data_IF_442870263884
#
_entry.id   IF_442870263884
#
_cell.length_a   1.000
_cell.length_b   1.000
_cell.length_c   1.000
_cell.angle_alpha   90.00
_cell.angle_beta   90.00
_cell.angle_gamma   90.00
#
_symmetry.space_group_name_H-M   'P 1'
#
loop_
_entity.id
_entity.type
_entity.pdbx_description
1 polymer ?
#
# COMPACT_ATOMS: atom_id res chain seq x y z
N UNK A 1 -9.32 34.33 21.50
CA UNK A 1 -8.47 33.34 22.11
C UNK A 1 -8.19 32.39 20.73
N UNK A 2 -7.45 32.32 19.43
CA UNK A 2 -6.71 32.87 18.80
C UNK A 2 -5.46 32.18 19.61
N UNK A 3 -5.41 30.75 18.71
CA UNK A 3 -4.07 30.03 18.59
C UNK A 3 -4.08 29.08 17.50
N UNK A 4 -3.90 29.70 16.53
CA UNK A 4 -2.31 29.44 16.30
C UNK A 4 -1.50 28.12 16.22
N UNK A 5 -1.65 27.12 15.12
CA UNK A 5 -1.00 26.18 15.02
C UNK A 5 -0.40 26.19 13.43
N UNK A 6 0.86 26.36 13.49
CA UNK A 6 1.30 26.44 12.01
C UNK A 6 2.61 25.08 11.57
N UNK A 7 2.02 25.02 10.50
CA UNK A 7 3.39 24.00 10.33
C UNK A 7 3.60 22.17 10.54
N UNK A 8 3.50 21.46 9.46
CA UNK A 8 4.31 20.82 9.07
C UNK A 8 3.35 20.67 7.15
N UNK A 9 3.64 20.93 6.41
CA UNK A 9 3.42 20.77 4.96
C UNK A 9 5.27 20.17 4.92
N UNK A 10 5.03 18.94 5.14
CA UNK A 10 5.95 18.21 4.63
C UNK A 10 5.36 16.23 4.64
N UNK A 11 5.55 16.24 3.11
CA UNK A 11 6.00 16.06 2.18
C UNK A 11 6.01 14.25 1.73
N UNK A 12 5.02 13.95 0.97
CA UNK A 12 4.69 12.69 0.00
C UNK A 12 5.52 13.49 -1.33
N UNK A 13 6.93 13.41 -1.24
CA UNK A 13 7.86 13.65 -2.61
C UNK A 13 7.49 12.17 -3.66
N UNK A 14 6.91 12.26 -4.49
CA UNK A 14 6.74 11.28 -5.63
C UNK A 14 7.97 10.86 -5.60
N UNK A 15 7.51 9.30 -5.28
CA UNK A 15 8.44 8.19 -5.64
C UNK A 15 8.01 8.13 -7.50
N UNK A 16 8.03 8.98 -8.04
CA UNK A 16 8.49 8.69 -9.92
C UNK A 16 10.00 9.35 -9.77
N UNK A 17 10.72 8.73 -9.51
CA UNK A 17 12.62 9.01 -10.09
C UNK A 17 12.38 9.80 -10.38
N UNK A 18 13.27 10.63 -9.71
CA UNK A 18 13.80 11.86 -10.46
C UNK A 18 14.38 11.48 -11.35
N UNK A 19 14.65 11.96 -12.73
CA UNK A 19 15.80 11.92 -13.69
C UNK A 19 16.89 12.55 -13.53
N UNK A 20 17.80 11.13 -13.08
CA UNK A 20 18.82 11.69 -12.75
C UNK A 20 19.97 11.08 -14.42
N UNK A 21 20.35 12.23 -15.02
CA UNK A 21 21.12 12.10 -16.22
C UNK A 21 22.04 11.82 -16.89
N UNK A 22 22.22 10.68 -15.79
CA UNK A 22 23.86 9.89 -15.41
C UNK A 22 23.62 8.25 -15.72
N UNK A 23 22.48 7.98 -16.34
CA UNK A 23 21.83 6.12 -16.34
C UNK A 23 22.60 6.73 -18.37
N UNK A 24 23.18 6.72 -18.79
CA UNK A 24 23.45 6.25 -20.60
C UNK A 24 23.88 4.78 -20.69
N UNK A 25 22.67 3.81 -20.63
CA UNK A 25 22.88 2.88 -20.78
C UNK A 25 22.57 1.63 -21.44
N UNK A 26 22.06 1.80 -22.91
CA UNK A 26 20.90 1.10 -23.68
C UNK A 26 21.68 0.22 -24.84
N UNK A 27 21.07 -1.15 -24.45
CA UNK A 27 21.14 -2.49 -25.90
C UNK A 27 20.65 -1.27 -26.90
N UNK A 28 21.62 -1.76 -27.78
CA UNK A 28 21.10 -1.03 -29.88
C UNK A 28 19.96 -1.95 -30.31
N UNK A 29 18.90 -1.57 -30.33
CA UNK A 29 17.50 -2.24 -31.03
C UNK A 29 16.73 -0.99 -31.56
N UNK A 30 17.24 -0.46 -32.51
CA UNK A 30 16.36 0.95 -33.41
C UNK A 30 16.09 1.92 -32.71
N UNK A 31 15.88 2.90 -33.64
CA UNK A 31 15.40 4.56 -33.17
C UNK A 31 14.17 4.04 -33.09
N UNK A 32 13.59 3.73 -33.06
CA UNK A 32 12.05 3.04 -32.88
C UNK A 32 11.47 2.53 -31.91
N UNK A 33 10.78 2.67 -30.98
CA UNK A 33 10.08 1.36 -30.04
C UNK A 33 8.91 1.58 -29.97
N UNK A 34 8.52 -0.06 -30.20
CA UNK A 34 7.32 -0.31 -29.96
C UNK A 34 6.84 -1.22 -28.39
N UNK A 35 6.40 -0.79 -27.87
CA UNK A 35 6.29 -1.59 -26.52
C UNK A 35 4.14 -2.13 -26.91
N UNK A 36 4.22 -3.50 -26.59
CA UNK A 36 2.71 -3.87 -26.81
C UNK A 36 2.15 -3.90 -25.35
N UNK A 37 1.83 -2.38 -25.25
CA UNK A 37 0.84 -2.11 -23.71
C UNK A 37 -0.12 -3.17 -23.99
N UNK A 38 -0.28 -3.62 -22.73
CA UNK A 38 -1.33 -4.85 -22.20
C UNK A 38 -2.45 -4.60 -20.73
N UNK A 39 -1.41 -3.53 -20.41
CA UNK A 39 -1.94 -3.23 -19.20
C UNK A 39 -2.07 -1.76 -18.81
N UNK A 40 -2.79 -1.01 -17.97
CA UNK A 40 -2.77 0.33 -17.60
C UNK A 40 -3.28 0.62 -16.62
N UNK A 41 -2.63 1.22 -15.29
CA UNK A 41 -2.69 1.31 -14.17
C UNK A 41 -3.01 3.14 -13.95
N UNK A 42 -3.18 3.60 -13.11
CA UNK A 42 -3.05 5.31 -12.57
C UNK A 42 -3.22 5.31 -11.23
N UNK A 43 -3.37 6.69 -11.07
CA UNK A 43 -3.46 7.55 -10.03
C UNK A 43 -3.96 8.75 -9.78
N UNK A 44 -4.77 9.32 -9.09
CA UNK A 44 -4.57 11.11 -9.15
C UNK A 44 -4.61 11.45 -8.20
N UNK A 45 -3.73 12.53 -8.16
CA UNK A 45 -2.90 13.12 -6.95
C UNK A 45 -3.76 14.68 -6.54
N UNK A 46 -4.33 15.13 -7.51
CA UNK A 46 -5.04 16.56 -7.35
C UNK A 46 -4.20 17.59 -7.94
N UNK A 47 -3.96 18.36 -6.72
CA UNK A 47 -3.44 19.98 -6.93
C UNK A 47 -1.73 19.75 -6.55
N UNK A 48 -0.62 19.48 -7.26
CA UNK A 48 0.67 19.11 -6.80
C UNK A 48 1.41 20.49 -6.05
N UNK A 49 0.39 21.64 -6.37
CA UNK A 49 0.64 22.83 -5.95
C UNK A 49 -0.37 23.57 -5.58
N UNK A 50 -0.37 23.84 -4.50
CA UNK A 50 -1.42 24.35 -3.91
C UNK A 50 -1.86 26.03 -4.33
N UNK A 51 -3.00 25.78 -4.72
CA UNK A 51 -3.48 26.92 -5.54
C UNK A 51 -3.34 26.82 -7.17
N UNK A 52 -2.49 25.81 -7.66
CA UNK A 52 -2.92 25.60 -9.55
C UNK A 52 -4.10 24.95 -9.71
N UNK A 53 -4.65 25.72 -10.82
CA UNK A 53 -5.69 25.04 -11.28
C UNK A 53 -5.59 23.67 -12.31
N UNK A 54 -4.25 23.33 -11.72
CA UNK A 54 -3.79 21.83 -12.23
C UNK A 54 -3.55 20.92 -11.64
N UNK A 55 -4.76 19.54 -12.27
CA UNK A 55 -4.91 18.45 -11.41
C UNK A 55 -3.93 17.58 -12.09
N UNK A 56 -3.24 16.73 -11.42
CA UNK A 56 -2.51 15.64 -11.77
C UNK A 56 -3.01 14.04 -12.11
N UNK A 57 -2.43 13.27 -12.73
CA UNK A 57 -2.94 12.20 -13.04
C UNK A 57 -1.76 10.98 -13.68
N UNK A 58 -0.82 10.45 -13.26
CA UNK A 58 -0.48 9.10 -13.49
C UNK A 58 -0.97 7.92 -14.01
N UNK A 59 -0.39 7.64 -15.14
CA UNK A 59 -0.64 6.21 -15.95
C UNK A 59 0.54 5.63 -15.98
N UNK A 60 0.68 4.45 -15.65
CA UNK A 60 1.65 3.38 -16.24
C UNK A 60 0.74 2.85 -17.02
N UNK A 61 1.99 2.26 -18.24
CA UNK A 61 1.57 0.99 -19.07
C UNK A 61 2.83 0.27 -19.31
N UNK A 62 2.53 -1.07 -18.98
CA UNK A 62 3.32 -2.93 -19.08
C UNK A 62 2.92 -3.34 -20.36
N UNK A 63 4.19 -3.82 -20.60
CA UNK A 63 3.92 -4.85 -22.09
C UNK A 63 3.09 -5.66 -21.36
N UNK A 64 4.03 -6.40 -19.91
CA UNK A 64 3.53 -7.61 -19.35
C UNK A 64 2.84 -7.43 -17.93
N UNK A 65 1.54 -7.73 -17.81
CA UNK A 65 0.94 -7.61 -16.72
C UNK A 65 0.52 -8.90 -16.50
N UNK A 66 1.18 -9.79 -14.96
CA UNK A 66 0.54 -11.20 -14.58
C UNK A 66 -0.64 -10.80 -13.83
N UNK A 67 -2.14 -10.99 -14.26
CA UNK A 67 -3.14 -11.06 -13.36
C UNK A 67 -3.20 -11.79 -12.55
N UNK A 68 -2.97 -11.77 -10.80
CA UNK A 68 -3.37 -13.04 -9.97
C UNK A 68 -4.73 -13.04 -10.05
N UNK A 69 -5.55 -14.21 -9.12
CA UNK A 69 -6.67 -14.01 -8.97
C UNK A 69 -7.44 -13.36 -7.78
N UNK A 70 -6.17 -12.58 -7.54
CA UNK A 70 -6.85 -11.87 -6.49
C UNK A 70 -7.10 -10.42 -6.48
N UNK A 71 -7.01 -9.93 -8.14
CA UNK A 71 -7.00 -8.87 -8.47
C UNK A 71 -5.50 -7.98 -8.63
N UNK A 72 -4.57 -8.24 -8.17
CA UNK A 72 -3.13 -7.98 -8.03
C UNK A 72 -2.73 -8.43 -9.51
N UNK A 73 -1.87 -7.47 -9.92
CA UNK A 73 -1.06 -7.29 -11.42
C UNK A 73 0.73 -7.35 -10.67
N UNK A 74 1.51 -8.35 -11.44
CA UNK A 74 2.52 -8.68 -11.00
C UNK A 74 3.06 -7.45 -12.72
N UNK A 75 3.85 -6.78 -12.42
CA UNK A 75 4.08 -6.08 -13.79
C UNK A 75 5.45 -6.13 -13.44
N UNK A 76 6.08 -7.11 -14.58
CA UNK A 76 7.13 -7.58 -15.39
C UNK A 76 7.79 -6.68 -16.74
N UNK A 77 9.16 -6.23 -17.22
CA UNK A 77 9.17 -6.38 -18.02
C UNK A 77 8.77 -4.80 -18.48
N UNK A 78 9.12 -4.25 -19.73
CA UNK A 78 9.80 -2.20 -19.99
C UNK A 78 8.32 -1.78 -19.92
N UNK A 79 7.63 -0.39 -19.41
CA UNK A 79 6.62 0.11 -19.20
C UNK A 79 6.93 1.70 -19.50
N UNK A 80 5.64 2.29 -19.58
CA UNK A 80 5.85 3.89 -19.62
C UNK A 80 5.35 4.40 -18.58
N UNK A 81 5.82 5.29 -17.92
CA UNK A 81 5.16 6.04 -16.70
C UNK A 81 5.27 7.52 -17.74
N UNK A 82 3.72 7.92 -17.51
CA UNK A 82 3.11 8.97 -18.09
C UNK A 82 2.45 9.88 -17.09
N UNK A 83 2.83 11.17 -16.97
CA UNK A 83 2.66 12.07 -16.00
C UNK A 83 1.87 13.13 -16.51
N UNK A 84 0.32 13.46 -16.30
CA UNK A 84 -1.03 13.96 -17.24
C UNK A 84 -1.11 15.27 -15.81
N UNK A 85 -1.45 16.61 -16.85
CA UNK A 85 -1.64 17.83 -16.03
C UNK A 85 -2.92 18.23 -16.89
N UNK A 86 -4.31 18.16 -16.03
CA UNK A 86 -5.33 18.83 -16.60
C UNK A 86 -6.41 20.16 -16.06
N UNK A 87 -6.76 20.43 -16.93
CA UNK A 87 -7.25 21.68 -16.34
C UNK A 87 -8.77 21.25 -15.74
N UNK A 88 -8.92 20.20 -15.63
CA UNK A 88 -10.19 19.47 -15.10
C UNK A 88 -10.10 18.63 -13.92
N UNK A 89 -10.50 18.94 -12.91
CA UNK A 89 -10.80 17.37 -11.85
C UNK A 89 -11.71 16.52 -12.25
N UNK A 90 -11.96 15.38 -11.63
CA UNK A 90 -12.80 14.26 -11.97
C UNK A 90 -13.52 14.45 -11.57
N UNK A 91 -15.01 14.23 -12.67
CA UNK A 91 -16.76 14.59 -12.38
C UNK A 91 -17.03 13.51 -11.22
N UNK A 92 -16.34 12.56 -10.78
CA UNK A 92 -16.85 11.81 -9.87
C UNK A 92 -15.58 11.31 -9.26
N UNK A 93 -15.57 11.06 -8.21
CA UNK A 93 -14.17 10.52 -7.44
C UNK A 93 -14.01 9.03 -6.78
N UNK A 94 -15.61 8.63 -7.30
CA UNK A 94 -15.63 7.04 -7.54
C UNK A 94 -15.10 6.29 -8.12
N UNK A 95 -15.18 7.21 -9.59
CA UNK A 95 -15.48 6.16 -10.88
C UNK A 95 -14.11 7.97 -11.65
N UNK A 96 -13.24 8.01 -11.17
CA UNK A 96 -12.04 8.90 -12.29
C UNK A 96 -11.53 8.19 -13.38
N UNK A 97 -11.77 9.22 -13.99
CA UNK A 97 -11.29 9.26 -15.40
C UNK A 97 -10.33 10.29 -15.69
N UNK A 98 -9.18 9.86 -16.55
CA UNK A 98 -8.20 11.24 -17.03
C UNK A 98 -9.28 11.48 -18.40
N UNK A 99 -9.27 13.53 -18.38
CA UNK A 99 -9.82 14.16 -19.38
C UNK A 99 -9.32 13.73 -20.21
N UNK A 100 -10.32 13.55 -21.45
CA UNK A 100 -9.66 13.16 -23.14
C UNK A 100 -9.23 14.57 -23.68
N UNK A 101 -8.27 14.16 -24.46
CA UNK A 101 -7.61 15.68 -24.96
C UNK A 101 -6.06 14.97 -25.22
N UNK A 102 -5.32 16.12 -26.46
CA UNK A 102 -3.90 15.41 -26.22
C UNK A 102 -3.30 16.77 -25.60
N UNK A 103 -2.26 16.11 -24.96
CA UNK A 103 -1.12 16.20 -23.74
C UNK A 103 0.03 16.31 -24.79
N UNK A 104 0.98 17.72 -24.56
CA UNK A 104 2.22 18.02 -25.39
C UNK A 104 3.33 17.18 -23.90
N UNK A 105 4.29 17.41 -24.16
CA UNK A 105 5.36 16.87 -23.29
C UNK A 105 5.85 18.61 -23.09
N UNK A 106 5.75 18.68 -21.57
CA UNK A 106 6.04 20.04 -21.21
C UNK A 106 7.54 20.34 -20.84
N UNK A 107 7.43 21.49 -20.63
CA UNK A 107 9.35 22.09 -20.03
C UNK A 107 9.23 21.49 -19.24
N UNK A 108 10.89 21.60 -18.19
CA UNK A 108 11.13 21.33 -17.12
C UNK A 108 10.62 22.30 -16.24
N UNK A 109 10.36 21.45 -14.86
CA UNK A 109 10.02 22.21 -13.76
C UNK A 109 8.63 22.51 -14.40
N UNK A 110 7.61 22.54 -15.50
CA UNK A 110 6.58 23.03 -15.39
C UNK A 110 5.41 22.15 -15.53
N UNK A 111 4.42 22.53 -14.81
CA UNK A 111 3.16 21.84 -14.38
C UNK A 111 1.71 22.17 -15.14
N UNK A 112 1.73 22.22 -16.52
CA UNK A 112 0.53 22.83 -16.91
C UNK A 112 -0.62 22.06 -17.36
N UNK A 113 -1.84 22.53 -16.83
CA UNK A 113 -2.71 21.81 -17.92
C UNK A 113 -2.84 21.76 -19.47
N UNK A 114 -2.98 20.49 -20.01
CA UNK A 114 -2.92 19.94 -21.01
C UNK A 114 -1.61 19.72 -21.69
N UNK A 115 -0.58 19.27 -20.68
CA UNK A 115 0.94 18.69 -20.62
C UNK A 115 1.02 17.05 -19.90
N UNK A 116 2.04 16.47 -20.47
CA UNK A 116 3.06 15.90 -19.75
C UNK A 116 3.92 16.03 -19.00
N UNK A 117 3.93 16.17 -17.89
CA UNK A 117 5.32 16.51 -17.35
C UNK A 117 6.27 15.88 -17.37
N UNK A 118 7.66 17.01 -17.80
CA UNK A 118 8.84 16.56 -18.28
C UNK A 118 9.35 15.41 -17.13
N UNK A 119 9.77 16.45 -15.97
CA UNK A 119 10.34 15.20 -15.24
C UNK A 119 10.04 14.07 -14.35
N UNK A 120 8.73 13.67 -15.12
CA UNK A 120 8.04 12.72 -14.02
C UNK A 120 7.50 11.60 -15.88
N UNK A 121 7.64 11.70 -16.47
CA UNK A 121 7.42 10.90 -17.72
C UNK A 121 8.68 10.46 -18.23
N UNK A 122 8.81 9.35 -18.34
CA UNK A 122 9.74 8.43 -19.05
C UNK A 122 8.83 7.27 -19.64
N UNK A 123 10.28 6.36 -20.08
CA UNK A 123 9.93 5.16 -20.59
C UNK A 123 11.17 4.23 -19.50
N UNK A 124 11.07 2.77 -19.17
CA UNK A 124 11.54 2.30 -18.69
C UNK A 124 11.98 0.83 -18.60
N UNK A 125 13.35 0.77 -19.02
CA UNK A 125 13.69 -0.82 -19.14
C UNK A 125 14.04 -1.23 -17.89
N UNK A 126 13.16 -2.29 -17.78
CA UNK A 126 13.31 -3.00 -16.32
C UNK A 126 14.21 -4.34 -16.32
N UNK A 127 15.71 -4.64 -15.74
CA UNK A 127 16.50 -5.71 -15.77
C UNK A 127 16.88 -6.34 -14.31
N UNK A 128 17.15 -7.25 -14.49
CA UNK A 128 16.81 -8.06 -13.19
C UNK A 128 17.94 -8.15 -11.86
N UNK A 129 18.26 -6.84 -12.27
CA UNK A 129 19.62 -6.22 -10.88
C UNK A 129 19.44 -4.13 -11.06
N UNK A 130 18.41 -3.54 -12.20
CA UNK A 130 18.88 -2.66 -12.40
C UNK A 130 17.77 -1.86 -13.30
N UNK A 131 16.96 -0.55 -12.93
CA UNK A 131 16.04 -0.44 -13.78
C UNK A 131 16.82 1.03 -14.38
N UNK A 132 16.71 1.23 -15.71
CA UNK A 132 17.21 2.12 -16.29
C UNK A 132 15.78 3.12 -17.07
N UNK A 133 15.90 4.21 -16.50
CA UNK A 133 15.08 5.35 -17.04
C UNK A 133 15.30 6.03 -18.00
N UNK A 134 14.58 6.13 -18.75
CA UNK A 134 14.66 7.15 -20.03
C UNK A 134 13.67 8.02 -20.23
N UNK A 135 13.94 9.48 -20.13
CA UNK A 135 13.20 10.63 -20.45
C UNK A 135 12.65 11.09 -21.08
N UNK A 136 11.65 11.18 -21.39
CA UNK A 136 11.38 12.01 -22.86
C UNK A 136 11.62 13.76 -22.88
N UNK A 137 12.27 13.88 -24.01
CA UNK A 137 12.74 15.37 -24.69
C UNK A 137 11.67 15.64 -25.56
N UNK A 138 10.34 15.42 -26.43
CA UNK A 138 9.37 15.99 -27.07
C UNK A 138 8.70 14.78 -27.15
N UNK A 139 7.32 15.43 -27.41
CA UNK A 139 6.12 14.65 -28.30
C UNK A 139 5.02 14.65 -27.37
N UNK A 140 3.89 13.70 -28.02
CA UNK A 140 2.76 14.68 -27.38
C UNK A 140 1.97 12.63 -27.02
N UNK A 141 0.47 12.61 -26.43
CA UNK A 141 0.02 11.71 -26.16
C UNK A 141 -1.40 12.09 -26.38
N UNK A 142 -2.19 11.33 -26.61
CA UNK A 142 -3.81 11.49 -26.87
C UNK A 142 -4.22 10.87 -26.36
N UNK A 143 -5.68 10.44 -25.41
CA UNK A 143 -6.10 10.27 -24.86
C UNK A 143 -8.29 10.46 -25.54
N UNK A 144 -8.16 8.93 -25.60
CA UNK A 144 -9.85 9.13 -25.83
C UNK A 144 -10.58 8.00 -25.12
N UNK A 145 -11.54 7.69 -25.40
CA UNK A 145 -12.65 6.42 -24.82
C UNK A 145 -13.40 5.92 -25.79
N UNK A 146 -13.89 4.30 -25.97
CA UNK A 146 -14.69 3.88 -26.71
C UNK A 146 -15.44 3.27 -25.51
N UNK A 147 -16.50 3.81 -24.97
CA UNK A 147 -17.33 3.21 -23.53
C UNK A 147 -16.32 3.41 -22.78
N UNK A 148 -16.24 2.55 -21.59
CA UNK A 148 -15.40 2.64 -20.37
C UNK A 148 -14.06 2.61 -20.70
N UNK A 149 -13.75 1.71 -21.74
CA UNK A 149 -11.85 1.80 -22.03
C UNK A 149 -11.33 3.08 -22.87
N UNK A 150 -10.37 3.17 -22.02
CA UNK A 150 -9.37 4.46 -22.50
C UNK A 150 -8.65 4.09 -23.77
N UNK A 151 -8.40 4.94 -24.41
CA UNK A 151 -7.68 4.79 -25.97
C UNK A 151 -6.05 5.58 -25.61
N UNK A 152 -5.74 5.39 -25.58
CA UNK A 152 -3.85 5.83 -25.75
C UNK A 152 -3.19 6.00 -26.49
N UNK A 153 -2.84 7.19 -27.20
CA UNK A 153 -2.24 7.09 -28.21
C UNK A 153 -0.80 7.99 -28.39
N UNK A 154 0.19 7.74 -28.75
CA UNK A 154 1.43 8.71 -28.35
C UNK A 154 2.50 8.61 -29.22
N UNK A 155 3.41 9.49 -29.53
CA UNK A 155 4.66 9.35 -29.93
C UNK A 155 5.59 10.56 -29.43
N UNK A 156 6.43 9.82 -28.65
CA UNK A 156 7.49 10.06 -27.52
C UNK A 156 8.88 10.15 -28.45
N UNK A 157 9.86 11.48 -28.20
CA UNK A 157 10.90 11.08 -28.08
C UNK A 157 12.02 11.32 -27.10
N UNK A 158 13.06 10.39 -26.72
CA UNK A 158 13.67 10.07 -25.48
C UNK A 158 14.79 10.77 -25.34
N UNK A 159 15.66 11.20 -24.44
CA UNK A 159 16.81 11.40 -24.54
C UNK A 159 18.23 10.73 -25.03
N UNK A 160 17.97 9.57 -25.15
CA UNK A 160 18.63 9.30 -26.08
C UNK A 160 18.42 8.77 -27.36
N UNK A 161 17.65 9.75 -27.69
CA UNK A 161 16.99 10.17 -29.25
C UNK A 161 15.84 9.21 -30.07
N UNK A 162 15.40 7.68 -28.88
CA UNK A 162 14.74 6.82 -29.48
C UNK A 162 13.31 7.41 -29.81
N UNK A 163 12.31 7.01 -30.84
CA UNK A 163 11.05 7.44 -31.07
C UNK A 163 9.89 6.19 -30.38
N UNK A 164 9.37 6.69 -28.85
CA UNK A 164 8.28 6.08 -28.77
C UNK A 164 7.05 5.80 -29.41
N UNK A 165 6.28 4.80 -30.12
CA UNK A 165 5.14 4.95 -30.44
C UNK A 165 3.95 4.31 -29.17
N UNK A 166 3.62 5.30 -28.16
CA UNK A 166 2.58 4.68 -27.33
C UNK A 166 1.57 4.06 -27.74
N UNK A 167 0.96 3.16 -27.53
CA UNK A 167 -0.30 2.55 -28.06
C UNK A 167 -1.40 1.54 -27.24
N UNK A 168 -2.00 1.71 -26.06
CA UNK A 168 -3.13 1.18 -25.45
C UNK A 168 -4.51 1.48 -25.52
N UNK A 169 -5.42 -0.03 -25.68
CA UNK A 169 -6.67 -0.39 -25.40
C UNK A 169 -6.92 -0.92 -24.44
N UNK A 170 -7.93 -0.15 -23.61
CA UNK A 170 -8.41 -1.02 -22.55
C UNK A 170 -9.08 -0.76 -21.08
N UNK A 171 -9.52 -1.40 -19.85
CA UNK A 171 -9.67 -0.63 -18.63
C UNK A 171 -8.59 -0.34 -18.18
N UNK A 172 -8.46 0.67 -17.21
CA UNK A 172 -7.74 1.60 -16.47
C UNK A 172 -8.17 1.86 -15.49
N UNK A 173 -8.05 1.39 -14.19
CA UNK A 173 -8.45 1.76 -12.95
C UNK A 173 -7.58 2.96 -12.39
N UNK A 174 -8.32 3.91 -12.39
CA UNK A 174 -7.27 5.57 -11.31
C UNK A 174 -7.96 5.77 -9.79
N UNK A 175 -7.69 5.00 -8.97
CA UNK A 175 -7.31 5.46 -7.48
C UNK A 175 -7.34 7.03 -7.19
N UNK A 176 -8.00 7.33 -6.26
CA UNK A 176 -8.10 8.76 -5.95
C UNK A 176 -6.81 8.88 -4.36
N UNK A 177 -6.09 9.80 -4.50
CA UNK A 177 -5.06 10.00 -3.82
C UNK A 177 -4.58 11.33 -3.25
N UNK A 178 -5.98 12.03 -3.66
CA UNK A 178 -5.84 13.28 -2.81
C UNK A 178 -5.82 13.86 -1.56
N UNK A 179 -6.35 13.03 -0.54
CA UNK A 179 -6.43 13.13 0.44
C UNK A 179 -4.97 12.55 1.07
N UNK A 180 -4.94 13.17 2.35
CA UNK A 180 -3.34 12.77 3.00
C UNK A 180 -4.10 11.65 3.59
N UNK A 181 -3.43 10.26 3.67
CA UNK A 181 -3.61 8.59 4.11
C UNK A 181 -4.67 9.80 5.59
N UNK A 182 -6.16 9.47 5.49
CA UNK A 182 -6.92 9.90 6.66
C UNK A 182 -6.22 8.72 7.46
N UNK A 183 -6.30 9.35 9.12
CA UNK A 183 -6.40 8.31 10.15
C UNK A 183 -6.91 6.77 9.58
N UNK A 184 -5.81 5.88 9.34
CA UNK A 184 -6.51 4.57 8.10
C UNK A 184 -7.24 3.76 9.09
N UNK A 185 -8.42 4.23 8.64
CA UNK A 185 -9.31 3.60 10.20
C UNK A 185 -9.60 2.53 9.29
N UNK A 186 -9.16 1.49 9.64
CA UNK A 186 -9.27 0.07 9.27
C UNK A 186 -10.96 -0.34 10.20
N UNK A 187 -11.59 -0.81 10.11
CA UNK A 187 -12.96 -1.03 10.68
C UNK A 187 -13.20 -2.54 10.24
N UNK A 188 -12.82 -3.12 10.54
CA UNK A 188 -13.09 -4.58 10.04
C UNK A 188 -14.13 -5.51 11.18
N UNK A 189 -15.55 -5.50 10.31
CA UNK A 189 -16.81 -6.31 10.89
C UNK A 189 -16.49 -7.64 10.50
N UNK A 190 -15.76 -8.56 9.98
CA UNK A 190 -15.18 -9.44 10.03
C UNK A 190 -13.87 -10.17 10.15
N UNK A 191 -13.63 -10.39 11.05
CA UNK A 191 -12.14 -11.02 11.21
C UNK A 191 -11.81 -13.04 12.06
N UNK A 192 -10.95 -13.20 11.42
CA UNK A 192 -10.68 -14.51 12.09
C UNK A 192 -9.74 -14.69 12.87
N UNK A 193 -9.75 -15.51 14.13
CA UNK A 193 -8.71 -15.91 14.98
C UNK A 193 -7.49 -17.28 14.92
N UNK A 194 -6.66 -16.68 15.54
CA UNK A 194 -6.04 -18.03 16.07
C UNK A 194 -5.42 -17.33 17.17
N UNK A 195 -5.16 -18.15 18.68
CA UNK A 195 -4.45 -17.99 19.43
C UNK A 195 -3.47 -19.06 19.88
N UNK A 196 -2.51 -18.50 20.55
CA UNK A 196 -1.38 -19.73 20.80
C UNK A 196 -1.06 -18.95 22.24
N UNK A 197 -0.91 -20.08 23.20
CA UNK A 197 -0.71 -19.57 24.34
C UNK A 197 0.88 -20.70 25.05
N UNK A 198 2.08 -19.36 25.16
CA UNK A 198 3.26 -20.19 24.95
C UNK A 198 3.80 -20.44 26.47
N UNK A 199 2.91 -20.01 27.55
CA UNK A 199 3.26 -20.22 28.77
C UNK A 199 4.49 -19.34 29.20
N UNK A 200 5.27 -19.87 29.79
CA UNK A 200 6.88 -19.13 30.40
C UNK A 200 8.25 -19.64 29.15
N UNK A 201 7.91 -19.74 28.15
CA UNK A 201 8.65 -20.45 27.25
C UNK A 201 9.64 -19.42 26.53
N UNK A 202 9.32 -18.36 26.42
CA UNK A 202 10.05 -16.93 26.17
C UNK A 202 10.09 -15.38 27.32
N UNK A 203 9.69 -16.21 28.37
CA UNK A 203 9.59 -15.06 29.64
C UNK A 203 11.16 -15.13 29.88
N UNK A 204 11.56 -14.03 30.40
CA UNK A 204 13.10 -14.23 31.48
C UNK A 204 12.49 -14.00 32.67
N UNK A 205 11.25 -13.24 33.06
CA UNK A 205 10.69 -12.41 34.02
C UNK A 205 9.95 -13.04 34.79
N UNK A 206 9.21 -14.63 34.05
CA UNK A 206 8.13 -15.14 34.46
C UNK A 206 6.75 -14.75 34.59
N UNK A 207 6.17 -14.21 33.24
CA UNK A 207 5.10 -13.67 32.56
C UNK A 207 4.26 -14.82 31.73
N UNK A 208 3.20 -15.00 31.77
CA UNK A 208 3.08 -15.43 30.96
C UNK A 208 2.56 -15.21 29.48
N UNK A 209 2.54 -15.69 28.20
CA UNK A 209 2.40 -14.43 26.83
C UNK A 209 1.58 -15.49 25.91
N UNK A 210 1.12 -14.69 25.39
CA UNK A 210 -0.19 -15.40 24.19
C UNK A 210 0.31 -14.62 23.31
N UNK A 211 -0.40 -15.19 21.77
CA UNK A 211 0.01 -14.76 20.81
C UNK A 211 -1.48 -14.61 20.15
N UNK A 212 -1.61 -14.06 19.70
CA UNK A 212 -3.07 -13.72 19.11
C UNK A 212 -3.17 -12.94 17.76
N UNK A 213 -3.97 -13.90 16.80
CA UNK A 213 -3.94 -13.29 15.50
C UNK A 213 -5.29 -13.06 15.02
N UNK A 214 -5.74 -11.52 14.70
CA UNK A 214 -6.60 -11.33 13.59
C UNK A 214 -6.29 -11.28 12.28
N UNK A 215 -7.11 -11.56 11.60
CA UNK A 215 -7.06 -12.22 10.23
C UNK A 215 -8.72 -11.62 9.27
N UNK A 216 -8.25 -10.80 8.10
CA UNK A 216 -9.37 -10.99 7.29
C UNK A 216 -9.85 -12.26 6.32
N UNK A 217 -9.00 -12.93 6.39
CA UNK A 217 -8.76 -14.28 5.61
C UNK A 217 -9.34 -15.60 6.77
N UNK A 218 -10.48 -16.36 5.91
CA UNK A 218 -10.87 -17.14 6.72
C UNK A 218 -9.92 -18.58 6.54
N UNK A 219 -9.30 -18.88 7.30
CA UNK A 219 -8.34 -20.33 7.10
C UNK A 219 -7.02 -20.18 6.71
N UNK A 220 -6.29 -19.04 7.54
CA UNK A 220 -4.87 -18.84 8.00
C UNK A 220 -4.32 -19.96 8.86
N UNK A 221 -4.02 -21.24 8.77
CA UNK A 221 -3.17 -22.30 9.11
C UNK A 221 -2.43 -21.51 9.93
N UNK A 222 -1.85 -21.92 11.34
CA UNK A 222 -0.85 -21.49 12.06
C UNK A 222 0.70 -21.11 11.14
N UNK A 223 0.96 -19.38 11.04
CA UNK A 223 2.01 -19.14 10.25
C UNK A 223 2.23 -19.03 9.07
N UNK A 224 1.03 -19.18 8.44
CA UNK A 224 0.88 -18.98 6.67
C UNK A 224 0.09 -17.77 6.49
N UNK A 225 0.96 -16.58 6.00
CA UNK A 225 0.69 -15.50 5.40
C UNK A 225 -0.21 -16.18 4.31
N UNK A 226 -1.04 -15.58 4.04
CA UNK A 226 -2.29 -15.32 2.92
C UNK A 226 -1.60 -14.37 2.04
N UNK A 227 -1.25 -13.97 0.66
CA UNK A 227 -1.45 -13.03 0.47
C UNK A 227 -2.30 -12.23 0.11
N UNK A 228 -2.60 -10.60 0.00
CA UNK A 228 -3.46 -9.95 0.16
C UNK A 228 -4.34 -10.20 1.80
N UNK A 229 -3.90 -10.83 2.35
CA UNK A 229 -4.44 -10.71 4.06
C UNK A 229 -4.10 -9.96 4.66
N UNK A 230 -4.71 -9.19 5.71
CA UNK A 230 -4.21 -8.47 6.41
C UNK A 230 -4.27 -8.84 8.24
N UNK A 231 -3.27 -8.77 9.06
CA UNK A 231 -3.23 -9.52 9.98
C UNK A 231 -2.84 -8.62 11.20
N UNK A 232 -3.56 -8.66 12.04
CA UNK A 232 -3.32 -7.70 13.26
C UNK A 232 -2.56 -9.48 14.73
N UNK A 233 -1.23 -8.84 14.64
CA UNK A 233 -0.46 -9.67 15.86
C UNK A 233 -0.21 -9.03 17.14
N UNK A 234 -1.07 -9.59 17.97
CA UNK A 234 -0.71 -8.85 19.47
C UNK A 234 0.15 -10.24 20.19
N UNK A 235 1.16 -9.69 20.86
CA UNK A 235 1.52 -10.50 21.84
C UNK A 235 1.19 -10.14 23.68
N UNK A 236 0.13 -11.20 24.23
CA UNK A 236 -0.19 -10.41 25.44
C UNK A 236 0.31 -10.87 26.58
N UNK A 237 0.53 -10.19 27.51
CA UNK A 237 1.40 -10.96 28.68
C UNK A 237 0.50 -10.50 30.29
N UNK A 238 0.15 -11.69 30.79
CA UNK A 238 -0.17 -12.14 31.68
C UNK A 238 0.35 -12.25 33.16
N UNK A 239 -0.66 -11.90 34.17
CA UNK A 239 -0.19 -12.60 35.65
C UNK A 239 -0.32 -13.61 35.35
N UNK A 240 -1.51 -14.63 35.46
CA UNK A 240 -1.86 -15.92 35.69
C UNK A 240 -2.10 -16.60 34.48
N UNK A 241 -1.30 -18.06 34.66
CA UNK A 241 -1.44 -18.99 33.28
C UNK A 241 -2.86 -19.11 33.01
N UNK A 242 -3.51 -19.60 32.38
CA UNK A 242 -5.00 -20.53 32.11
C UNK A 242 -5.62 -21.58 33.01
N UNK A 243 -6.97 -20.70 33.28
CA UNK A 243 -7.33 -21.79 34.65
C UNK A 243 -8.02 -22.79 34.30
N UNK A 244 -7.84 -23.37 32.78
CA UNK A 244 -7.78 -24.70 32.51
C UNK A 244 -7.47 -25.16 31.34
N UNK A 245 -6.08 -26.00 31.18
CA UNK A 245 -5.15 -26.26 30.21
C UNK A 245 -6.13 -26.91 28.65
N UNK A 246 -7.25 -27.08 28.94
CA UNK A 246 -8.08 -27.70 28.21
C UNK A 246 -9.16 -26.86 27.15
N UNK A 247 -9.25 -25.87 28.18
CA UNK A 247 -10.35 -24.75 27.78
C UNK A 247 -8.78 -23.33 27.55
N UNK A 248 -8.51 -23.40 27.17
CA UNK A 248 -7.41 -22.31 26.95
C UNK A 248 -8.12 -21.22 26.80
N UNK A 249 -8.13 -20.11 27.53
CA UNK A 249 -8.40 -18.69 27.41
C UNK A 249 -7.62 -17.37 27.84
N UNK A 250 -7.28 -16.51 26.14
CA UNK A 250 -6.77 -15.36 27.09
C UNK A 250 -7.83 -14.54 28.65
N UNK A 251 -7.30 -14.30 29.60
CA UNK A 251 -7.82 -13.53 30.49
C UNK A 251 -8.24 -12.34 29.66
N UNK A 252 -9.97 -12.16 30.44
CA UNK A 252 -10.30 -10.77 30.58
C UNK A 252 -9.76 -9.59 30.83
N UNK A 253 -9.93 -8.62 29.92
CA UNK A 253 -9.33 -7.07 30.96
C UNK A 253 -9.12 -5.83 29.58
N UNK A 254 -8.07 -5.11 29.91
CA UNK A 254 -7.59 -4.28 29.21
C UNK A 254 -5.98 -4.41 29.19
N UNK A 255 -5.88 -4.54 27.83
CA UNK A 255 -4.12 -4.56 27.73
C UNK A 255 -3.89 -3.79 26.93
N UNK A 256 -2.81 -2.54 27.93
CA UNK A 256 -2.26 -1.36 27.03
C UNK A 256 -0.95 -1.90 26.16
N UNK A 257 -0.38 -0.95 25.30
CA UNK A 257 0.57 -1.22 24.39
C UNK A 257 1.59 -1.03 26.34
N UNK A 258 2.43 -1.52 25.98
CA UNK A 258 3.52 -1.57 26.27
C UNK A 258 5.30 -0.52 26.37
N UNK A 259 6.07 -0.69 27.32
CA UNK A 259 7.00 0.35 26.87
C UNK A 259 7.90 -0.17 26.18
N UNK A 260 8.94 -0.36 25.40
CA UNK A 260 9.92 -0.78 24.61
C UNK A 260 10.81 -1.85 25.75
N UNK A 261 10.86 -3.25 24.80
CA UNK A 261 11.27 -4.13 25.29
C UNK A 261 10.64 -4.60 26.99
N UNK A 262 9.68 -4.25 27.60
CA UNK A 262 8.84 -4.35 28.68
C UNK A 262 8.13 -5.81 28.20
N UNK A 263 7.70 -6.24 29.60
CA UNK A 263 7.15 -7.42 29.69
C UNK A 263 5.78 -7.69 30.27
N UNK A 264 6.02 -6.56 31.21
CA UNK A 264 5.06 -6.11 32.00
C UNK A 264 3.39 -6.89 32.10
N UNK A 265 2.84 -7.59 33.23
CA UNK A 265 1.39 -8.10 32.79
C UNK A 265 0.20 -7.18 32.31
N UNK A 266 -0.54 -7.67 31.54
CA UNK A 266 -1.74 -6.19 31.50
C UNK A 266 -1.05 -5.48 29.97
N UNK A 267 -0.30 -5.89 29.67
CA UNK A 267 0.48 -4.79 28.10
C UNK A 267 0.67 -6.03 26.88
N UNK A 268 0.85 -4.86 25.98
CA UNK A 268 1.01 -5.69 24.60
C UNK A 268 2.24 -5.64 24.59
N UNK A 269 3.35 -6.38 24.01
CA UNK A 269 4.40 -6.67 23.21
C UNK A 269 5.04 -5.43 22.53
N UNK A 270 5.00 -4.20 22.91
CA UNK A 270 5.05 -3.15 21.95
C UNK A 270 6.43 -3.74 20.17
N UNK A 271 7.64 -4.71 20.78
CA UNK A 271 8.22 -4.37 19.55
C UNK A 271 8.24 -5.38 18.34
N UNK A 272 7.08 -6.45 19.33
CA UNK A 272 6.27 -7.22 17.76
C UNK A 272 4.59 -7.66 17.81
N UNK A 273 4.34 -6.66 18.17
CA UNK A 273 2.74 -6.32 18.07
C UNK A 273 2.37 -5.40 17.02
N UNK A 274 1.54 -5.78 15.87
CA UNK A 274 1.55 -5.28 14.38
C UNK A 274 0.79 -5.26 13.74
N UNK A 275 0.48 -4.51 12.63
CA UNK A 275 -0.51 -4.29 11.62
C UNK A 275 0.81 -5.57 10.53
N UNK A 276 0.18 -6.40 9.81
CA UNK A 276 1.25 -6.70 8.76
C UNK A 276 -0.03 -6.68 7.68
N UNK A 277 0.41 -6.61 6.36
CA UNK A 277 -0.17 -6.01 4.94
C UNK A 277 0.58 -7.15 4.16
N UNK A 278 0.29 -8.58 3.76
CA UNK A 278 1.01 -9.51 3.09
C UNK A 278 0.47 -9.41 1.70
N UNK A 279 1.88 -9.10 0.79
CA UNK A 279 2.04 -8.30 -0.50
C UNK A 279 3.01 -9.49 -1.20
N UNK A 280 3.24 -9.77 -2.61
CA UNK A 280 3.93 -9.99 -3.09
C UNK A 280 5.72 -9.13 -3.51
N UNK A 281 6.55 -9.88 -3.62
CA UNK A 281 7.96 -9.14 -4.11
C UNK A 281 7.56 -10.54 -5.77
N UNK A 282 8.37 -8.96 -6.33
CA UNK A 282 8.51 -9.48 -8.05
C UNK A 282 8.98 -10.72 -8.40
N UNK A 283 10.22 -11.78 -7.26
CA UNK A 283 10.45 -12.58 -7.27
C UNK A 283 9.36 -14.17 -7.15
N UNK A 284 8.18 -13.68 -6.72
CA UNK A 284 6.94 -14.71 -6.32
C UNK A 284 7.37 -15.13 -4.91
N UNK A 285 7.82 -13.99 -4.11
CA UNK A 285 8.46 -14.42 -2.31
C UNK A 285 6.86 -13.47 -2.02
N UNK A 286 6.76 -14.20 -1.07
CA UNK A 286 6.07 -13.13 0.14
C UNK A 286 6.58 -12.73 0.55
N UNK A 287 6.13 -11.71 0.73
CA UNK A 287 6.80 -10.00 1.65
C UNK A 287 5.62 -9.87 2.48
N UNK A 288 5.70 -9.36 3.59
CA UNK A 288 4.83 -8.43 4.69
C UNK A 288 5.14 -7.10 4.85
N UNK A 289 4.40 -6.12 4.26
CA UNK A 289 4.68 -4.53 5.03
C UNK A 289 4.49 -4.73 7.02
N UNK A 290 5.29 -4.22 7.26
CA UNK A 290 4.73 -4.61 9.07
C UNK A 290 4.90 -3.40 9.52
N UNK A 291 3.89 -2.64 10.32
CA UNK A 291 3.79 -1.80 11.09
C UNK A 291 3.47 -1.93 12.50
N UNK A 292 4.24 -1.24 12.96
CA UNK A 292 4.58 -1.86 14.93
C UNK A 292 3.68 -0.77 15.59
N UNK A 293 2.58 -1.27 16.35
CA UNK A 293 1.71 -0.63 17.29
C UNK A 293 2.83 0.57 18.21
N UNK A 294 2.41 1.55 18.26
CA UNK A 294 3.44 2.87 18.87
C UNK A 294 2.83 3.50 20.25
N UNK A 295 1.11 3.14 19.76
CA UNK A 295 0.20 3.54 20.85
C UNK A 295 -1.21 2.66 20.87
N UNK A 296 -2.24 2.85 22.01
CA UNK A 296 -3.14 2.80 21.83
C UNK A 296 -3.54 1.27 23.44
N UNK A 297 -4.44 0.59 22.57
CA UNK A 297 -5.04 -0.51 24.32
C UNK A 297 -6.10 -1.57 23.54
N UNK A 298 -6.19 -2.79 23.61
CA UNK A 298 -7.15 -3.55 23.45
C UNK A 298 -7.76 -3.75 24.93
N UNK A 299 -9.20 -4.75 24.84
CA UNK A 299 -10.05 -4.82 25.79
C UNK A 299 -10.58 -5.94 25.75
N UNK A 300 -10.33 -7.17 25.97
CA UNK A 300 -10.60 -7.99 26.19
C UNK A 300 -11.87 -8.65 26.70
N UNK A 301 -13.27 -9.24 26.61
CA UNK A 301 -14.21 -9.63 27.15
C UNK A 301 -15.20 -10.98 26.63
N UNK A 302 -15.94 -11.46 27.28
CA UNK A 302 -16.62 -12.49 26.82
C UNK A 302 -17.93 -12.77 26.66
N UNK A 303 -18.93 -12.64 25.80
CA UNK A 303 -20.21 -13.01 25.96
C UNK A 303 -20.09 -14.57 25.50
N UNK A 304 -20.72 -15.55 26.04
CA UNK A 304 -21.02 -16.69 26.52
C UNK A 304 -19.38 -17.14 26.14
N UNK A 305 -19.36 -17.87 24.95
CA UNK A 305 -18.20 -19.12 24.62
C UNK A 305 -17.02 -17.71 23.52
N UNK A 306 -17.68 -17.08 23.57
CA UNK A 306 -17.39 -16.01 22.48
C UNK A 306 -16.11 -14.98 23.03
N UNK A 307 -15.20 -14.66 22.87
CA UNK A 307 -14.13 -13.55 22.86
C UNK A 307 -14.31 -12.56 22.10
N UNK A 308 -14.71 -11.38 22.89
CA UNK A 308 -14.95 -10.18 22.75
C UNK A 308 -13.43 -9.49 22.58
N UNK A 309 -13.64 -8.61 21.26
CA UNK A 309 -12.05 -7.91 21.48
C UNK A 309 -12.39 -6.39 20.67
N UNK A 310 -11.95 -5.29 21.40
CA UNK A 310 -12.83 -4.08 21.06
C UNK A 310 -11.30 -3.10 21.29
N UNK A 311 -10.75 -2.41 20.10
CA UNK A 311 -9.60 -1.23 20.69
C UNK A 311 -9.55 -0.54 19.58
N UNK A 312 -8.51 0.77 20.10
CA UNK A 312 -7.86 1.28 19.31
C UNK A 312 -6.32 1.33 19.36
N UNK A 313 -5.44 1.13 18.68
CA UNK A 313 -4.38 1.26 18.42
C UNK A 313 -3.76 2.06 17.12
N UNK A 314 -2.23 2.41 17.29
CA UNK A 314 -1.72 3.35 16.54
C UNK A 314 -0.55 2.86 16.12
N UNK A 315 -0.07 2.71 14.95
CA UNK A 315 0.84 1.67 14.27
C UNK A 315 2.32 3.09 13.86
N UNK A 316 3.44 2.71 13.96
CA UNK A 316 4.80 3.60 13.52
C UNK A 316 4.22 4.50 11.91
N UNK A 317 3.54 4.44 11.05
CA UNK A 317 2.87 4.76 10.22
C UNK A 317 2.20 6.59 10.39
N UNK A 318 1.50 6.10 11.22
CA UNK A 318 0.69 7.17 11.42
C UNK A 318 -1.05 6.70 11.86
N UNK A 319 -1.00 5.75 10.97
CA UNK A 319 -2.69 4.89 10.87
C UNK A 319 -3.16 4.43 11.83
N UNK A 320 -4.63 4.74 12.29
CA UNK A 320 -5.44 4.30 13.73
C UNK A 320 -6.51 3.50 13.29
N UNK A 321 -6.25 2.19 14.08
CA UNK A 321 -6.85 0.85 13.97
C UNK A 321 -8.18 1.27 14.93
N UNK A 322 -9.23 0.65 14.65
CA UNK A 322 -10.40 0.23 15.26
C UNK A 322 -10.55 -1.54 15.27
N UNK A 323 -10.44 -1.72 16.36
CA UNK A 323 -10.91 -3.26 16.27
C UNK A 323 -12.27 -4.19 16.90
N UNK A 324 -12.86 -4.46 16.13
CA UNK A 324 -14.47 -4.64 16.99
C UNK A 324 -14.54 -6.21 16.48
N UNK A 325 -14.40 -7.28 17.17
CA UNK A 325 -14.24 -8.98 17.05
C UNK A 325 -14.89 -8.87 18.22
N UNK A 326 -15.66 -10.69 17.48
CA UNK A 326 -16.21 -11.25 18.36
C UNK A 326 -16.38 -12.84 17.72
N UNK A 327 -15.31 -13.72 18.46
CA UNK A 327 -15.38 -15.52 17.86
C UNK A 327 -15.50 -16.32 19.06
N UNK A 328 -15.88 -17.51 18.32
CA UNK A 328 -15.51 -18.31 19.66
C UNK A 328 -14.04 -18.98 19.44
N UNK A 329 -13.44 -18.94 20.70
CA UNK A 329 -12.39 -19.49 21.45
C UNK A 329 -11.73 -20.55 21.05
N UNK A 330 -10.83 -21.10 20.01
CA UNK A 330 -9.70 -21.84 20.29
C UNK A 330 -8.37 -21.36 20.46
N UNK A 331 -7.40 -21.59 21.35
CA UNK A 331 -6.33 -21.20 21.88
C UNK A 331 -5.17 -22.85 22.08
N UNK A 332 -4.22 -22.73 21.02
CA UNK A 332 -3.67 -24.07 21.04
C UNK A 332 -2.41 -23.70 21.91
N UNK A 333 -1.80 -24.52 23.13
CA UNK A 333 -1.00 -25.00 23.99
C UNK A 333 0.33 -25.26 22.93
N UNK A 334 1.06 -23.77 23.13
CA UNK A 334 3.06 -24.41 23.14
C UNK A 334 3.49 -23.98 23.77
N UNK A 335 3.51 -24.34 25.21
CA UNK A 335 3.85 -23.69 26.03
C UNK A 335 5.04 -24.88 26.51
N UNK A 336 5.51 -26.15 26.14
CA UNK A 336 6.47 -26.72 26.14
C UNK A 336 7.72 -26.60 25.86
#
# INVERSE_FOLDING_TARGET
MRNLYLIAAIGMAMLAAGCDKDSIGGKDAGNEIHLETRFAFGGYYGQPVENANEYNYTIWLYEYGKHYEDGSIDYDGDYYCLDFYSAEAPADMEDIQLPAGTYLLGEPNILSAGTLAYDYSAYCEVWTNDDHEYCFTSGEVSISYSGDDIIISGVLTDEAGRTHYVSYVGPCIIPNYTEPEEDIIYAYDTLYCCGIYYGLKYSEDSEYWYKLILSDIDDTPEGTWIVGGRYYIFYVFTADPPSDMNDIRLPAGTYSLGEEGAYDPGTLYRDMSSYELCNYYNDGAVSSSVDYFTAGAIEISYSGDNMVLTGILTDDDGGTHYLNFSWQHHFIDDSI
#
